data_IF_205829354822
#
_entry.id   IF_205829354822
#
_cell.length_a   1.000
_cell.length_b   1.000
_cell.length_c   1.000
_cell.angle_alpha   90.00
_cell.angle_beta   90.00
_cell.angle_gamma   90.00
#
_symmetry.space_group_name_H-M   'P 1'
#
loop_
_entity.id
_entity.type
_entity.pdbx_description
1 polymer ?
#
# COMPACT_ATOMS: atom_id res chain seq x y z
N UNK A 1 -12.25 -22.22 3.25
CA UNK A 1 -11.30 -21.59 2.94
C UNK A 1 -11.92 -19.81 2.23
N UNK A 2 -11.07 -19.09 2.37
CA UNK A 2 -11.83 -17.43 2.35
C UNK A 2 -11.09 -16.65 1.35
N UNK A 3 -10.97 -16.16 -0.08
CA UNK A 3 -11.17 -15.34 -0.45
C UNK A 3 -10.50 -13.62 -0.26
N UNK A 4 -9.66 -12.99 -0.43
CA UNK A 4 -9.18 -11.87 0.35
C UNK A 4 -8.07 -10.97 -0.30
N UNK A 5 -7.58 -10.15 0.34
CA UNK A 5 -6.69 -9.00 0.30
C UNK A 5 -5.99 -9.67 1.56
N UNK A 6 -4.34 -9.28 1.40
CA UNK A 6 -3.26 -9.65 2.23
C UNK A 6 -3.32 -9.01 3.37
N UNK A 7 -3.64 -7.65 3.21
CA UNK A 7 -3.72 -6.80 4.48
C UNK A 7 -5.11 -6.09 4.93
N UNK A 8 -6.19 -7.03 4.58
CA UNK A 8 -7.60 -7.04 4.83
C UNK A 8 -7.53 -7.06 6.52
N UNK A 9 -8.39 -6.02 7.11
CA UNK A 9 -8.79 -6.04 8.97
C UNK A 9 -9.27 -7.58 9.25
N UNK A 10 -10.25 -8.50 8.08
CA UNK A 10 -11.18 -9.18 9.01
C UNK A 10 -9.79 -10.64 9.45
N UNK A 11 -8.65 -10.29 8.37
CA UNK A 11 -7.63 -11.50 9.23
C UNK A 11 -7.07 -11.23 10.93
N UNK A 12 -7.47 -10.15 11.30
CA UNK A 12 -7.44 -9.65 12.73
C UNK A 12 -8.33 -10.44 13.37
N UNK A 13 -9.68 -9.58 12.48
CA UNK A 13 -10.85 -10.11 13.71
C UNK A 13 -11.27 -12.06 13.85
N UNK A 14 -10.92 -12.38 12.76
CA UNK A 14 -11.31 -13.73 12.72
C UNK A 14 -10.15 -14.70 12.76
N UNK A 15 -9.32 -14.14 13.16
CA UNK A 15 -7.81 -15.08 13.33
C UNK A 15 -7.47 -16.11 12.48
N UNK A 16 -7.36 -15.45 10.64
CA UNK A 16 -7.13 -16.28 9.80
C UNK A 16 -5.49 -16.18 9.45
N UNK A 17 -4.92 -17.33 8.91
CA UNK A 17 -3.84 -16.90 8.20
C UNK A 17 -3.78 -17.13 7.22
N UNK A 18 -2.89 -16.30 6.46
CA UNK A 18 -2.33 -16.02 4.98
C UNK A 18 -1.71 -17.01 4.61
N UNK A 19 -2.23 -17.60 3.87
CA UNK A 19 -1.41 -18.56 2.72
C UNK A 19 -0.03 -17.88 1.98
N UNK A 20 1.00 -18.04 1.94
CA UNK A 20 1.88 -17.48 1.31
C UNK A 20 2.04 -18.03 -0.15
N UNK A 21 1.80 -17.23 -0.96
CA UNK A 21 1.95 -17.32 -2.64
C UNK A 21 3.54 -17.72 -2.95
N UNK A 22 3.62 -18.87 -2.74
CA UNK A 22 5.31 -19.35 -3.39
C UNK A 22 5.10 -19.63 -4.52
N UNK A 23 3.93 -19.82 -5.23
CA UNK A 23 4.42 -20.14 -6.95
C UNK A 23 3.66 -18.50 -7.68
N UNK A 24 3.61 -17.86 -6.89
CA UNK A 24 3.04 -16.24 -7.77
C UNK A 24 2.36 -16.08 -8.36
N UNK A 25 1.47 -16.41 -7.84
CA UNK A 25 0.05 -16.74 -8.70
C UNK A 25 -0.38 -15.27 -8.91
N UNK A 26 -0.38 -14.20 -7.75
CA UNK A 26 -0.85 -13.34 -7.82
C UNK A 26 0.14 -12.16 -7.74
N UNK A 27 0.01 -10.83 -8.97
CA UNK A 27 0.50 -9.86 -8.98
C UNK A 27 0.72 -9.22 -7.65
N UNK A 28 2.26 -8.89 -8.22
CA UNK A 28 2.73 -8.00 -6.76
C UNK A 28 2.17 -6.65 -6.82
N UNK A 29 1.55 -6.02 -5.79
CA UNK A 29 1.12 -4.19 -5.29
C UNK A 29 1.59 -4.43 -4.30
N UNK A 30 2.96 -4.22 -4.64
CA UNK A 30 3.46 -3.39 -3.23
C UNK A 30 2.64 -2.00 -3.27
N UNK A 31 2.59 -1.31 -1.91
CA UNK A 31 2.47 0.16 -1.61
C UNK A 31 2.97 0.67 -2.04
N UNK A 32 3.37 2.36 -2.56
CA UNK A 32 4.49 2.82 -2.87
C UNK A 32 4.04 4.59 -2.86
N UNK A 33 4.70 5.95 -2.02
CA UNK A 33 4.02 6.67 -2.22
C UNK A 33 4.62 7.40 -3.32
N UNK A 34 3.38 7.94 -4.24
CA UNK A 34 4.39 8.50 -6.00
C UNK A 34 3.72 9.75 -5.39
N UNK A 35 4.51 11.11 -5.62
CA UNK A 35 4.77 12.33 -5.90
C UNK A 35 5.18 12.78 -7.39
N UNK A 36 4.53 14.03 -7.36
CA UNK A 36 4.31 14.71 -9.10
C UNK A 36 5.79 15.21 -8.72
N UNK A 37 6.27 15.26 -10.01
CA UNK A 37 8.17 15.24 -10.05
C UNK A 37 8.55 17.02 -9.87
N UNK A 38 7.24 17.95 -10.02
CA UNK A 38 7.41 19.19 -9.90
C UNK A 38 7.54 19.37 -8.26
N UNK A 39 6.50 19.09 -8.02
CA UNK A 39 6.32 18.58 -6.04
C UNK A 39 8.05 18.64 -5.40
N UNK A 40 8.48 17.29 -5.96
CA UNK A 40 9.37 16.85 -5.25
C UNK A 40 10.51 17.18 -5.86
N UNK A 41 10.88 18.51 -6.76
CA UNK A 41 11.94 19.43 -7.04
C UNK A 41 11.73 20.26 -6.13
N UNK A 42 10.34 21.11 -5.93
CA UNK A 42 9.88 22.27 -5.09
C UNK A 42 10.60 21.60 -3.81
N UNK A 43 10.49 20.69 -3.17
CA UNK A 43 10.37 20.27 -1.30
C UNK A 43 11.26 18.83 -1.67
N UNK A 44 12.58 18.43 -2.18
CA UNK A 44 13.57 17.53 -2.34
C UNK A 44 13.23 16.84 -0.99
N UNK A 45 13.39 17.10 0.15
CA UNK A 45 13.35 16.84 1.51
C UNK A 45 12.46 15.81 1.55
N UNK A 46 11.03 15.64 0.86
CA UNK A 46 10.38 14.54 0.63
C UNK A 46 10.56 13.17 0.30
N UNK A 47 11.64 13.15 0.10
CA UNK A 47 12.72 11.72 -0.66
C UNK A 47 13.07 11.77 1.27
N UNK A 48 13.82 11.99 1.73
CA UNK A 48 14.56 11.54 2.70
C UNK A 48 13.13 11.61 3.77
N UNK A 49 12.40 11.98 4.04
CA UNK A 49 11.19 11.80 4.73
C UNK A 49 10.42 10.66 4.62
N UNK A 50 10.10 10.13 3.23
CA UNK A 50 9.61 9.06 3.13
C UNK A 50 10.39 7.56 3.10
N UNK A 51 11.92 8.25 3.03
CA UNK A 51 12.50 7.20 2.81
C UNK A 51 12.83 6.09 4.36
N UNK A 52 12.50 7.18 5.47
CA UNK A 52 12.37 6.48 6.21
C UNK A 52 11.34 5.61 7.37
N UNK A 53 10.10 5.53 5.88
CA UNK A 53 8.89 4.47 6.04
C UNK A 53 9.26 3.04 5.46
N UNK A 54 10.28 3.04 4.46
CA UNK A 54 11.05 2.08 3.61
C UNK A 54 10.83 0.93 4.84
N UNK A 55 9.84 -0.38 4.02
CA UNK A 55 10.03 -1.71 4.98
C UNK A 55 9.25 -1.43 6.16
N UNK A 56 8.91 -0.13 6.63
CA UNK A 56 8.73 -0.28 8.23
C UNK A 56 6.87 -0.55 8.31
N UNK A 57 6.50 -0.87 7.51
CA UNK A 57 4.67 -1.39 7.60
C UNK A 57 4.59 -2.98 6.83
N UNK A 58 4.67 -3.49 7.53
CA UNK A 58 4.21 -5.26 7.32
C UNK A 58 3.18 -5.10 6.52
N UNK A 59 2.70 -6.51 6.24
CA UNK A 59 1.52 -6.65 5.72
C UNK A 59 0.44 -6.99 7.01
N UNK A 60 1.17 -7.63 8.42
CA UNK A 60 0.31 -7.91 9.67
C UNK A 60 0.14 -6.55 10.15
N UNK A 61 1.03 -5.80 9.90
CA UNK A 61 0.93 -4.27 10.65
C UNK A 61 -0.19 -3.55 9.56
N UNK A 62 -0.79 -3.56 8.76
CA UNK A 62 -1.36 -3.22 7.86
C UNK A 62 -2.85 -3.40 7.86
N UNK A 63 -2.71 -4.71 8.29
CA UNK A 63 -3.58 -5.61 8.51
C UNK A 63 -4.28 -5.03 9.85
N UNK A 64 -3.57 -4.70 10.79
CA UNK A 64 -3.63 -4.38 11.82
C UNK A 64 -4.48 -2.96 11.89
N UNK A 65 -3.82 -2.01 11.47
CA UNK A 65 -4.51 -0.70 11.08
C UNK A 65 -5.85 -0.09 10.47
N UNK A 66 -5.85 -1.34 9.60
CA UNK A 66 -7.22 -1.76 8.69
C UNK A 66 -8.32 -2.17 9.88
N UNK A 67 -8.07 -3.38 10.42
CA UNK A 67 -8.55 -3.71 11.47
C UNK A 67 -9.33 -2.88 12.69
N UNK A 68 -8.46 -1.63 13.05
CA UNK A 68 -9.13 -0.65 14.06
C UNK A 68 -9.82 0.04 13.37
N UNK A 69 -9.67 0.71 11.95
CA UNK A 69 -10.78 1.43 11.44
C UNK A 69 -11.68 0.76 11.18
N UNK A 70 -11.64 -0.09 10.27
CA UNK A 70 -12.82 -0.71 9.80
C UNK A 70 -13.81 -1.62 10.78
N UNK A 71 -13.15 -2.35 12.16
CA UNK A 71 -13.70 -3.24 12.56
C UNK A 71 -13.74 -2.41 14.22
N UNK A 72 -13.24 -1.99 14.49
CA UNK A 72 -13.16 -0.67 15.71
C UNK A 72 -13.78 0.62 15.97
N UNK A 73 -14.30 0.99 14.69
CA UNK A 73 -14.26 2.49 14.16
C UNK A 73 -13.37 3.58 14.44
N UNK A 74 -12.44 3.17 15.11
CA UNK A 74 -11.15 4.30 15.20
C UNK A 74 -10.65 5.17 14.06
N UNK A 75 -10.36 6.63 14.21
CA UNK A 75 -10.40 7.55 13.03
C UNK A 75 -9.18 7.28 12.85
N UNK A 76 -8.81 7.56 11.26
CA UNK A 76 -7.84 6.87 10.56
C UNK A 76 -6.46 7.73 10.93
N UNK A 77 -6.55 9.71 11.16
CA UNK A 77 -5.85 10.23 11.36
C UNK A 77 -5.32 9.78 13.11
N UNK A 78 -5.94 9.37 14.01
CA UNK A 78 -5.54 8.82 15.14
C UNK A 78 -4.66 7.49 15.08
N UNK A 79 -5.36 6.50 14.19
CA UNK A 79 -4.62 4.94 13.94
C UNK A 79 -3.06 5.65 13.21
N UNK A 80 -3.01 6.29 12.48
CA UNK A 80 -2.08 6.77 11.57
C UNK A 80 -0.47 7.50 13.11
N UNK A 81 -1.44 8.43 13.68
CA UNK A 81 -0.93 9.11 14.85
C UNK A 81 -0.34 8.08 15.71
N UNK A 82 -1.08 6.92 15.69
CA UNK A 82 -0.42 6.09 17.47
C UNK A 82 0.48 4.99 16.25
N UNK A 83 0.39 4.97 14.87
CA UNK A 83 1.46 4.24 14.32
C UNK A 83 2.72 4.87 14.43
N UNK A 84 2.45 5.96 14.07
CA UNK A 84 3.76 7.02 13.58
C UNK A 84 4.39 7.07 15.15
N UNK A 85 4.06 7.32 15.93
CA UNK A 85 4.77 7.55 17.31
C UNK A 85 5.07 5.86 17.76
N UNK A 86 4.81 4.89 17.58
CA UNK A 86 5.08 3.58 17.90
C UNK A 86 6.37 2.94 17.06
N UNK A 87 6.24 3.75 16.30
CA UNK A 87 7.42 3.48 15.54
C UNK A 87 8.71 4.60 15.69
N UNK A 88 8.68 5.43 16.44
CA UNK A 88 9.68 6.34 16.92
C UNK A 88 9.04 7.87 16.58
N UNK A 89 8.63 8.25 15.82
CA UNK A 89 8.50 8.73 14.90
C UNK A 89 7.78 10.31 15.83
N UNK A 90 8.31 11.38 15.63
CA UNK A 90 7.66 12.45 16.77
C UNK A 90 5.99 12.61 16.23
N UNK A 91 5.29 13.37 16.78
CA UNK A 91 3.77 13.34 16.49
C UNK A 91 3.33 14.76 16.99
N UNK A 92 2.86 15.40 16.18
CA UNK A 92 1.72 16.98 16.51
C UNK A 92 0.40 17.00 16.42
N UNK A 93 -0.62 17.49 16.58
CA UNK A 93 -1.61 17.85 16.00
C UNK A 93 -1.45 18.50 15.11
N UNK A 94 -2.27 18.39 13.42
CA UNK A 94 -2.48 18.49 12.62
C UNK A 94 -2.50 20.55 12.13
N UNK A 95 -1.88 20.79 11.23
CA UNK A 95 -1.50 22.15 11.39
C UNK A 95 -2.46 22.57 10.86
N UNK A 96 -3.30 24.11 11.06
CA UNK A 96 -4.31 24.45 9.95
C UNK A 96 -3.77 25.71 9.53
N UNK A 97 -4.34 26.15 7.96
CA UNK A 97 -3.91 26.98 7.56
C UNK A 97 -3.73 26.64 5.99
N UNK A 98 -3.65 27.63 4.82
CA UNK A 98 -3.50 27.02 3.20
C UNK A 98 -2.54 26.40 3.31
N UNK A 99 -2.77 25.03 2.52
CA UNK A 99 -2.14 24.10 2.22
C UNK A 99 -0.73 24.28 1.14
N UNK A 100 0.46 23.58 1.93
CA UNK A 100 1.68 24.03 0.79
C UNK A 100 1.28 22.36 -0.11
N UNK A 101 1.00 21.38 0.35
CA UNK A 101 1.04 20.39 -0.32
C UNK A 101 -0.24 19.68 -0.56
N UNK A 102 -1.17 19.40 -1.18
CA UNK A 102 -2.39 18.52 -0.95
C UNK A 102 -1.93 16.86 -1.52
N UNK A 103 -2.44 16.07 -0.75
CA UNK A 103 -2.36 14.35 -0.55
C UNK A 103 -3.72 13.90 -1.01
N UNK A 104 -3.81 12.97 -2.07
CA UNK A 104 -5.25 12.17 -2.58
C UNK A 104 -4.97 11.32 -1.54
N UNK A 105 -6.40 10.45 -1.93
CA UNK A 105 -6.43 9.09 -1.58
C UNK A 105 -7.33 8.02 -2.57
N UNK A 106 -7.55 7.20 -2.51
CA UNK A 106 -8.48 6.37 -3.02
C UNK A 106 -9.58 6.09 -2.14
N UNK A 107 -10.81 5.81 -2.58
CA UNK A 107 -11.74 5.46 -1.40
C UNK A 107 -11.68 4.18 -0.81
N UNK A 108 -10.66 4.02 -0.14
CA UNK A 108 -10.94 2.31 1.05
C UNK A 108 -9.71 2.78 2.41
N UNK A 109 -10.21 1.84 3.13
CA UNK A 109 -9.64 2.04 4.51
C UNK A 109 -8.52 2.22 4.45
N UNK A 110 -7.54 1.59 3.80
CA UNK A 110 -5.91 1.63 3.61
C UNK A 110 -5.35 3.17 3.07
N UNK A 111 -5.94 3.31 2.00
CA UNK A 111 -5.75 4.78 1.42
C UNK A 111 -5.88 5.96 2.36
N UNK A 112 -6.95 5.62 3.26
CA UNK A 112 -7.23 6.90 4.44
C UNK A 112 -5.92 7.04 5.40
N UNK A 113 -5.76 5.86 5.61
CA UNK A 113 -4.67 5.70 7.07
C UNK A 113 -3.26 5.88 6.18
N UNK A 114 -2.73 5.46 5.09
CA UNK A 114 -1.60 6.07 4.44
C UNK A 114 -1.73 7.60 3.98
N UNK A 115 -2.72 8.31 3.65
CA UNK A 115 -2.70 9.44 3.57
C UNK A 115 -2.20 10.46 4.83
N UNK A 116 -3.36 10.17 5.53
CA UNK A 116 -2.86 10.53 7.24
C UNK A 116 -1.11 10.37 7.66
N UNK A 117 -1.03 9.40 7.69
CA UNK A 117 0.31 8.44 7.43
C UNK A 117 1.72 9.62 6.97
N UNK A 118 1.52 10.42 5.83
CA UNK A 118 2.35 10.47 4.84
C UNK A 118 1.64 11.88 4.92
N UNK A 119 0.77 12.98 5.70
CA UNK A 119 0.48 14.36 5.47
C UNK A 119 0.83 14.62 7.09
N UNK A 120 0.71 13.79 8.06
CA UNK A 120 1.47 13.79 9.57
C UNK A 120 3.14 13.83 9.40
N UNK A 121 3.80 13.25 8.51
CA UNK A 121 5.08 13.09 8.42
C UNK A 121 5.41 14.29 7.73
N UNK A 122 5.09 14.82 6.47
CA UNK A 122 5.29 15.62 6.63
C UNK A 122 5.52 17.02 6.96
N UNK A 123 4.11 17.26 7.98
CA UNK A 123 3.93 18.26 9.33
C UNK A 123 4.84 18.37 9.92
N UNK A 124 5.36 17.24 10.42
CA UNK A 124 6.09 16.91 11.78
C UNK A 124 7.89 17.06 11.37
N UNK A 125 8.22 16.86 9.93
CA UNK A 125 9.47 17.34 9.65
C UNK A 125 9.56 18.41 8.79
N UNK A 126 8.51 19.19 8.68
CA UNK A 126 8.75 21.06 8.12
C UNK A 126 7.47 21.77 8.92
N UNK A 127 7.84 22.68 7.95
CA UNK A 127 6.74 23.97 8.41
C UNK A 127 5.43 24.02 7.29
N UNK A 128 5.69 22.63 6.55
CA UNK A 128 4.16 22.95 5.57
C UNK A 128 3.05 22.46 6.36
N UNK A 129 2.03 23.15 5.52
CA UNK A 129 0.99 22.47 5.45
C UNK A 129 0.20 21.46 4.83
N UNK A 130 -0.45 20.63 5.44
CA UNK A 130 -0.94 19.38 4.01
C UNK A 130 -2.68 19.36 4.22
N UNK A 131 -3.23 19.69 3.10
CA UNK A 131 -4.25 19.33 2.92
C UNK A 131 -4.73 17.83 2.13
N UNK A 132 -5.43 17.26 2.95
CA UNK A 132 -5.95 15.67 2.88
C UNK A 132 -7.24 15.74 1.62
N UNK A 133 -6.86 15.47 0.13
CA UNK A 133 -8.29 15.18 -0.61
C UNK A 133 -8.40 13.81 -0.53
N UNK A 134 -8.84 13.30 0.56
CA UNK A 134 -8.99 11.83 0.54
C UNK A 134 -10.49 11.20 0.12
N UNK A 135 -10.68 9.76 -0.51
CA UNK A 135 -12.15 9.37 -0.96
C UNK A 135 -11.83 9.50 -2.23
N UNK A 136 -11.19 10.29 -3.07
CA UNK A 136 -11.03 9.74 -4.54
C UNK A 136 -11.37 9.05 -4.77
N UNK A 137 -12.34 8.63 -6.37
CA UNK A 137 -12.62 7.53 -6.68
C UNK A 137 -11.36 6.35 -6.95
N UNK A 138 -11.61 6.01 -8.01
CA UNK A 138 -10.58 4.87 -8.49
C UNK A 138 -9.10 5.45 -8.93
N UNK A 139 -8.47 4.53 -9.09
CA UNK A 139 -7.23 4.98 -9.91
C UNK A 139 -6.94 5.85 -10.55
N UNK A 140 -7.29 5.73 -11.58
CA UNK A 140 -7.69 6.92 -12.75
C UNK A 140 -7.66 8.18 -12.21
N UNK A 141 -8.76 8.66 -11.18
CA UNK A 141 -9.48 9.62 -10.97
C UNK A 141 -8.15 10.38 -10.26
N UNK A 142 -7.09 9.46 -9.02
CA UNK A 142 -6.31 9.44 -8.18
C UNK A 142 -5.20 10.44 -8.96
N UNK A 143 -4.89 9.33 -10.24
CA UNK A 143 -3.77 10.01 -10.76
C UNK A 143 -3.99 10.67 -12.10
N UNK A 144 -5.41 11.27 -12.36
CA UNK A 144 -5.56 12.05 -13.07
C UNK A 144 -5.33 13.68 -12.50
N UNK A 145 -5.81 13.69 -10.93
CA UNK A 145 -5.89 14.71 -10.38
C UNK A 145 -4.41 14.99 -9.69
N UNK A 146 -3.33 13.72 -9.73
CA UNK A 146 -1.84 14.18 -9.48
C UNK A 146 -1.21 14.68 -11.04
N UNK A 147 -1.32 13.93 -12.11
CA UNK A 147 -0.88 14.73 -13.37
C UNK A 147 -1.04 15.56 -13.98
N UNK A 148 -2.71 16.19 -13.47
CA UNK A 148 -3.28 17.39 -13.28
C UNK A 148 -2.62 18.66 -12.42
N UNK A 149 -2.01 18.06 -11.38
CA UNK A 149 -1.48 19.31 -10.02
C UNK A 149 -3.01 19.70 -9.08
N UNK A 150 -3.43 18.80 -9.36
CA UNK A 150 -4.77 18.88 -8.12
C UNK A 150 -4.44 18.32 -6.80
N UNK A 151 -3.73 17.47 -6.58
CA UNK A 151 -3.25 16.34 -5.57
C UNK A 151 -1.23 16.62 -5.76
N UNK A 152 -0.20 16.56 -4.81
CA UNK A 152 1.30 16.47 -5.18
C UNK A 152 1.52 15.32 -5.48
N UNK A 153 0.76 14.38 -4.09
CA UNK A 153 1.43 12.87 -3.83
C UNK A 153 -0.14 11.93 -3.47
N UNK A 154 0.61 10.65 -3.63
CA UNK A 154 -0.97 9.87 -2.97
C UNK A 154 0.06 8.34 -2.71
N UNK A 155 -0.54 7.18 -2.17
CA UNK A 155 -0.12 6.03 -2.30
C UNK A 155 -0.82 5.17 -3.22
N UNK A 156 -0.04 4.39 -4.13
CA UNK A 156 -0.06 3.80 -4.96
C UNK A 156 0.37 2.36 -4.87
N UNK A 157 -0.13 1.69 -5.98
CA UNK A 157 0.51 0.11 -5.70
C UNK A 157 0.54 -0.25 -7.67
N UNK A 158 2.04 -0.93 -7.06
CA UNK A 158 3.13 -0.84 -8.25
C UNK A 158 2.45 -2.40 -9.50
N UNK A 159 1.05 -3.04 -9.29
CA UNK A 159 0.40 -4.07 -9.83
C UNK A 159 -0.42 -3.33 -10.77
N UNK A 160 -0.91 -2.12 -9.81
CA UNK A 160 -2.38 -1.24 -10.51
C UNK A 160 -1.40 -0.01 -11.46
N UNK A 161 -0.15 0.69 -10.76
CA UNK A 161 0.55 0.87 -12.00
C UNK A 161 1.24 0.39 -12.98
N UNK A 162 1.20 -0.77 -13.00
CA UNK A 162 1.78 -1.93 -14.12
C UNK A 162 0.58 -1.63 -15.03
N UNK A 163 -1.30 -2.18 -14.51
CA UNK A 163 -1.73 -2.93 -15.32
C UNK A 163 -3.16 -1.70 -15.78
N UNK A 164 -3.05 -0.62 -14.95
CA UNK A 164 -3.66 0.27 -14.97
C UNK A 164 -3.43 1.54 -15.34
N UNK A 165 -2.05 1.99 -14.81
CA UNK A 165 -1.82 3.76 -15.17
C UNK A 165 -0.99 3.18 -16.53
N UNK A 166 0.08 2.41 -16.63
CA UNK A 166 1.07 2.50 -17.66
C UNK A 166 0.15 1.56 -18.60
N UNK A 167 -0.46 0.87 -18.67
CA UNK A 167 -1.39 -0.36 -19.17
C UNK A 167 -0.21 -1.16 -19.97
N UNK A 168 0.90 -1.43 -19.32
CA UNK A 168 2.06 -2.31 -19.96
C UNK A 168 1.62 -3.60 -21.31
N UNK A 169 2.62 -3.49 -21.91
CA UNK A 169 2.50 -4.36 -23.33
C UNK A 169 2.26 -5.78 -22.45
N UNK A 170 1.35 -6.80 -23.25
CA UNK A 170 1.58 -8.20 -23.24
C UNK A 170 2.64 -8.72 -22.68
N UNK A 171 3.90 -8.40 -24.18
CA UNK A 171 5.25 -8.66 -23.57
C UNK A 171 5.95 -8.74 -22.30
N UNK A 172 6.01 -7.31 -21.63
CA UNK A 172 6.56 -6.92 -20.73
C UNK A 172 5.90 -7.54 -19.49
N UNK A 173 4.28 -7.60 -19.75
CA UNK A 173 3.58 -8.26 -18.56
C UNK A 173 3.98 -9.73 -18.33
N UNK A 174 3.98 -10.44 -18.95
CA UNK A 174 4.50 -11.87 -18.91
C UNK A 174 5.64 -12.16 -18.30
N UNK A 175 6.52 -11.32 -19.11
CA UNK A 175 8.10 -11.28 -18.86
C UNK A 175 8.50 -10.46 -17.34
N UNK A 176 7.83 -10.17 -16.57
CA UNK A 176 7.67 -9.11 -15.44
C UNK A 176 7.00 -9.64 -14.18
N UNK A 177 5.48 -9.76 -14.64
CA UNK A 177 4.54 -9.43 -13.76
C UNK A 177 4.59 -10.28 -12.22
N UNK A 178 5.31 -11.53 -12.05
CA UNK A 178 5.74 -12.11 -11.33
C UNK A 178 6.75 -11.50 -10.34
N UNK A 179 7.43 -10.74 -10.52
CA UNK A 179 8.95 -9.81 -10.09
C UNK A 179 8.79 -8.99 -9.33
N UNK A 180 8.20 -8.78 -8.29
CA UNK A 180 7.68 -7.38 -7.53
C UNK A 180 9.09 -6.31 -7.92
N UNK A 181 9.98 -6.59 -7.90
CA UNK A 181 11.24 -5.85 -8.02
C UNK A 181 11.36 -5.42 -9.57
N UNK A 182 10.92 -5.83 -10.54
CA UNK A 182 10.97 -5.93 -12.01
C UNK A 182 10.18 -4.96 -12.50
N UNK A 183 8.68 -5.04 -11.37
CA UNK A 183 7.22 -4.38 -11.58
C UNK A 183 7.85 -3.02 -11.29
N UNK A 184 8.34 -2.64 -9.92
CA UNK A 184 8.88 -1.70 -9.49
C UNK A 184 10.01 -0.79 -10.29
N UNK A 185 10.44 -1.37 -10.89
CA UNK A 185 11.29 -0.66 -11.99
C UNK A 185 10.95 -0.46 -12.45
N UNK A 186 10.09 -0.91 -13.43
CA UNK A 186 9.47 -0.53 -14.78
C UNK A 186 8.40 0.54 -14.88
N UNK A 187 7.80 0.33 -13.35
CA UNK A 187 6.63 1.30 -12.88
C UNK A 187 7.07 3.00 -12.86
N UNK A 188 8.10 2.82 -12.21
CA UNK A 188 8.77 3.62 -11.14
C UNK A 188 9.28 4.84 -13.04
N UNK A 189 10.36 3.91 -13.44
CA UNK A 189 11.02 4.21 -14.76
C UNK A 189 9.95 5.21 -15.62
N UNK A 190 8.99 4.22 -16.38
CA UNK A 190 8.07 4.61 -17.36
C UNK A 190 6.73 5.90 -16.89
N UNK A 191 7.10 5.86 -15.09
CA UNK A 191 5.85 6.94 -15.06
C UNK A 191 6.77 8.03 -14.55
N UNK A 192 7.94 8.26 -14.61
CA UNK A 192 8.97 9.41 -14.86
C UNK A 192 8.53 10.04 -15.96
N UNK A 193 9.51 9.02 -16.90
CA UNK A 193 9.44 9.15 -18.61
C UNK A 193 8.39 10.03 -19.06
N UNK A 194 6.61 9.48 -18.68
CA UNK A 194 5.97 9.64 -19.15
C UNK A 194 5.04 10.78 -18.73
N UNK A 195 5.09 10.94 -17.30
CA UNK A 195 4.01 11.99 -16.62
C UNK A 195 5.18 12.56 -15.57
N UNK A 196 5.99 12.98 -15.38
CA UNK A 196 6.89 13.40 -14.50
C UNK A 196 6.25 13.03 -13.21
N UNK A 197 6.34 11.79 -13.17
CA UNK A 197 5.70 11.22 -11.38
C UNK A 197 6.96 10.02 -10.92
N UNK A 198 7.38 10.22 -9.69
CA UNK A 198 8.51 9.70 -9.04
C UNK A 198 7.37 8.84 -8.04
N UNK A 199 8.14 7.32 -8.18
CA UNK A 199 7.79 6.76 -7.73
C UNK A 199 8.63 6.12 -6.55
N UNK A 200 8.73 6.37 -4.95
CA UNK A 200 9.77 6.61 -3.36
C UNK A 200 9.75 4.94 -3.62
N UNK A 201 10.32 4.71 -2.56
CA UNK A 201 10.48 3.17 -1.72
C UNK A 201 9.51 2.52 -1.55
N UNK A 202 9.01 1.49 -1.70
CA UNK A 202 8.13 0.81 -1.33
C UNK A 202 8.33 0.54 -0.05
N UNK A 203 7.05 0.62 0.72
CA UNK A 203 6.35 0.81 2.51
C UNK A 203 6.79 -0.39 3.28
N UNK A 204 7.13 -1.85 2.45
CA UNK A 204 6.65 -2.71 2.94
C UNK A 204 6.04 -4.00 3.17
N UNK A 205 4.93 -3.41 2.46
CA UNK A 205 3.48 -4.46 2.63
C UNK A 205 3.49 -4.40 1.14
N UNK A 206 2.60 -5.71 0.80
CA UNK A 206 1.94 -6.28 -0.46
C UNK A 206 0.35 -6.48 -0.72
N UNK A 207 -0.11 -5.96 -1.11
CA UNK A 207 -1.55 -6.02 -0.56
C UNK A 207 -2.24 -6.53 -1.85
N UNK A 208 -1.77 -7.83 -2.40
CA UNK A 208 -2.45 -9.05 -2.98
C UNK A 208 -3.49 -9.79 -2.65
N UNK A 209 -3.90 -10.44 -3.78
CA UNK A 209 -4.99 -11.47 -3.69
C UNK A 209 -4.73 -12.38 -2.91
N UNK A 210 -4.88 -13.01 -1.66
CA UNK A 210 -4.85 -14.06 -0.99
C UNK A 210 -5.29 -15.35 -0.55
N UNK A 211 -5.20 -16.21 -0.43
CA UNK A 211 -6.37 -17.55 0.25
C UNK A 211 -6.06 -17.60 1.79
N UNK A 212 -6.80 -17.44 2.78
CA UNK A 212 -6.72 -17.16 4.06
C UNK A 212 -7.46 -18.89 4.38
N UNK A 213 -6.89 -19.44 5.50
CA UNK A 213 -7.39 -20.19 6.50
C UNK A 213 -7.63 -19.99 7.77
N UNK A 214 -8.35 -20.43 8.66
CA UNK A 214 -8.47 -20.44 10.22
C UNK A 214 -7.17 -20.65 10.72
N UNK A 215 -7.17 -19.89 11.68
CA UNK A 215 -5.24 -20.06 11.96
C UNK A 215 -5.07 -21.79 12.97
N UNK A 216 -5.87 -21.99 14.11
CA UNK A 216 -5.64 -23.29 14.35
C UNK A 216 -5.94 -24.55 13.44
N UNK A 217 -6.75 -24.34 12.60
CA UNK A 217 -7.39 -25.48 11.54
C UNK A 217 -5.54 -25.15 10.78
N UNK A 218 -5.46 -24.45 10.45
CA UNK A 218 -4.11 -24.14 9.27
C UNK A 218 -2.31 -25.01 10.16
N UNK A 219 -2.63 -24.67 11.29
CA UNK A 219 -1.80 -24.75 11.98
C UNK A 219 -1.65 -26.77 12.37
N UNK A 220 -2.97 -27.40 12.81
CA UNK A 220 -3.29 -28.37 12.95
C UNK A 220 -2.69 -29.33 11.87
N UNK A 221 -3.26 -28.91 10.40
CA UNK A 221 -2.60 -29.49 9.87
C UNK A 221 -1.24 -29.09 8.90
N UNK A 222 -0.72 -27.96 9.45
CA UNK A 222 0.60 -27.88 9.07
C UNK A 222 0.63 -26.87 7.50
N UNK A 223 -0.58 -26.43 7.11
CA UNK A 223 -0.45 -25.34 5.91
C UNK A 223 0.15 -23.86 6.18
N UNK A 224 1.40 -23.96 5.24
CA UNK A 224 1.67 -22.05 5.35
C UNK A 224 1.56 -21.86 4.14
N UNK A 225 1.53 -22.54 3.20
CA UNK A 225 1.38 -22.07 1.92
C UNK A 225 0.61 -22.80 0.68
N UNK A 226 0.37 -21.62 -0.54
CA UNK A 226 -0.42 -22.87 -1.73
C UNK A 226 0.37 -23.84 -1.89
N UNK A 227 1.25 -24.69 -2.09
CA UNK A 227 1.95 -25.20 -2.13
C UNK A 227 1.20 -26.81 -1.20
N UNK A 228 1.71 -25.96 0.07
CA UNK A 228 1.31 -27.09 1.38
C UNK A 228 -0.29 -27.52 0.81
N UNK A 229 -1.05 -26.39 0.50
CA UNK A 229 -2.31 -26.80 0.42
C UNK A 229 -2.80 -27.91 -0.90
N UNK A 230 -2.33 -27.28 -1.88
CA UNK A 230 -2.47 -27.91 -2.32
C UNK A 230 -1.94 -29.58 -2.39
N UNK A 231 -0.57 -29.56 -1.87
CA UNK A 231 -0.35 -30.87 -1.41
C UNK A 231 -1.30 -31.96 -0.66
N UNK A 232 -1.95 -31.07 0.22
CA UNK A 232 -2.85 -31.84 1.25
C UNK A 232 -4.11 -32.52 0.18
N UNK A 233 -4.64 -31.76 -0.53
CA UNK A 233 -5.82 -31.53 -0.95
C UNK A 233 -5.15 -33.02 -2.08
N UNK A 234 -4.37 -32.82 -2.40
CA UNK A 234 -4.05 -34.35 -3.69
C UNK A 234 -4.09 -35.48 -2.69
N UNK A 235 -3.60 -35.43 -1.65
CA UNK A 235 -3.75 -36.92 -0.39
C UNK A 235 -4.61 -37.08 -0.18
N UNK A 236 -6.15 -36.04 0.02
CA UNK A 236 -7.43 -36.43 0.37
C UNK A 236 -7.96 -36.92 -0.95
N UNK A 237 -7.57 -36.77 -1.64
CA UNK A 237 -8.24 -37.24 -3.53
C UNK A 237 -7.88 -38.46 -3.38
N UNK A 238 -6.40 -39.02 -3.37
CA UNK A 238 -5.83 -40.37 -3.43
C UNK A 238 -6.52 -41.09 -2.39
N UNK A 239 -7.82 -41.26 -1.57
CA UNK A 239 -8.08 -41.98 -0.61
C UNK A 239 -9.65 -42.23 -0.96
#
# INVERSE_FOLDING_TARGET
MIGGFTTDGRIKAYQFQVLRDDKHYFPPYHAVPIIRGETLRKFPFLYDVFSKLEGKISNDIMSELNFKVDHNKEDPAQVAKDFLSNIGFKTSERKRGEADIAIGSKNFTEQYILAEIFGQLIENYSDLNVELKTGLAGTKICFDALVNGEIDLYPEYTGTGLLVILKADENVRKAILKDGEKVYAYVSEESEKRFDVAWLKPLGFNNTYALMMRHNHASDINIKTISDLKNYLNKLNDL
#
